data_IF_244334972345
#
_entry.id   IF_244334972345
#
_cell.length_a   1.000
_cell.length_b   1.000
_cell.length_c   1.000
_cell.angle_alpha   90.00
_cell.angle_beta   90.00
_cell.angle_gamma   90.00
#
_symmetry.space_group_name_H-M   'P 1'
#
loop_
_entity.id
_entity.type
_entity.pdbx_description
1 polymer ?
#
# COMPACT_ATOMS: atom_id res chain seq x y z
N UNK A 1 -12.66 -1.06 -13.96
CA UNK A 1 -13.33 -2.36 -14.01
C UNK A 1 -13.01 -2.90 -12.78
N UNK A 2 -13.81 -3.73 -11.82
CA UNK A 2 -14.35 -3.83 -10.80
C UNK A 2 -12.84 -4.46 -10.40
N UNK A 3 -12.61 -3.89 -9.07
CA UNK A 3 -11.37 -4.10 -8.32
C UNK A 3 -10.91 -5.64 -7.84
N UNK A 4 -10.20 -6.59 -8.03
CA UNK A 4 -10.07 -7.70 -7.89
C UNK A 4 -10.81 -9.04 -8.04
N UNK A 5 -10.93 -8.86 -9.17
CA UNK A 5 -11.62 -9.70 -9.92
C UNK A 5 -10.83 -10.65 -10.79
N UNK A 6 -9.38 -10.38 -10.72
CA UNK A 6 -8.58 -11.23 -11.06
C UNK A 6 -7.92 -12.54 -10.13
N UNK A 7 -8.44 -12.68 -8.93
CA UNK A 7 -8.42 -13.89 -7.98
C UNK A 7 -9.52 -14.41 -7.85
N UNK A 8 -9.97 -14.77 -9.53
CA UNK A 8 -10.91 -16.43 -9.79
C UNK A 8 -9.53 -17.42 -9.74
N UNK A 9 -9.86 -18.08 -8.98
CA UNK A 9 -9.49 -19.61 -8.89
C UNK A 9 -9.33 -20.30 -10.44
N UNK A 10 -7.83 -20.61 -11.12
CA UNK A 10 -7.72 -21.04 -12.35
C UNK A 10 -7.49 -22.88 -12.61
N UNK A 11 -7.71 -23.60 -11.11
CA UNK A 11 -7.72 -24.94 -10.96
C UNK A 11 -8.62 -25.25 -9.86
N UNK A 12 -9.23 -26.52 -9.90
CA UNK A 12 -9.99 -26.57 -9.08
C UNK A 12 -9.46 -26.54 -7.38
N UNK A 13 -8.01 -27.51 -7.59
CA UNK A 13 -7.35 -26.86 -6.31
C UNK A 13 -7.42 -25.85 -5.50
N UNK A 14 -7.22 -24.94 -6.35
CA UNK A 14 -6.95 -23.38 -5.93
C UNK A 14 -8.66 -22.57 -5.73
N UNK A 15 -9.42 -23.78 -5.78
CA UNK A 15 -10.79 -23.20 -5.86
C UNK A 15 -11.43 -23.69 -4.39
N UNK A 16 -10.58 -24.75 -3.96
CA UNK A 16 -10.76 -25.79 -2.26
C UNK A 16 -9.68 -24.47 -1.59
N UNK A 17 -8.48 -24.41 -1.88
CA UNK A 17 -7.84 -23.42 -1.17
C UNK A 17 -8.83 -22.19 -0.44
N UNK A 18 -9.67 -21.76 -1.52
CA UNK A 18 -10.11 -20.84 -1.47
C UNK A 18 -11.08 -20.61 -0.93
N UNK A 19 -12.06 -21.63 -1.08
CA UNK A 19 -13.19 -22.04 -0.41
C UNK A 19 -12.78 -22.46 1.21
N UNK A 20 -11.65 -22.90 1.61
CA UNK A 20 -11.28 -23.09 3.12
C UNK A 20 -10.79 -21.76 3.23
N UNK A 21 -10.23 -21.08 2.82
CA UNK A 21 -9.75 -19.72 3.40
C UNK A 21 -11.31 -18.56 3.76
N UNK A 22 -12.44 -19.10 2.76
CA UNK A 22 -13.73 -18.67 2.95
C UNK A 22 -14.14 -18.75 4.51
N UNK A 23 -14.43 -20.36 4.38
CA UNK A 23 -15.16 -20.60 5.78
C UNK A 23 -14.03 -20.93 6.92
N UNK A 24 -12.94 -20.36 7.01
CA UNK A 24 -11.98 -19.67 7.91
C UNK A 24 -12.21 -18.25 8.44
N UNK A 25 -12.86 -17.72 7.44
CA UNK A 25 -13.06 -16.12 7.28
C UNK A 25 -14.91 -16.18 8.31
N UNK A 26 -15.81 -17.27 7.55
CA UNK A 26 -16.82 -16.90 8.18
C UNK A 26 -17.23 -17.96 9.44
N UNK A 27 -16.03 -18.14 10.00
CA UNK A 27 -15.84 -18.92 11.53
C UNK A 27 -14.98 -17.53 12.45
N UNK A 28 -14.76 -16.11 11.53
CA UNK A 28 -14.03 -14.86 12.38
C UNK A 28 -12.58 -15.23 13.07
N UNK A 29 -11.88 -16.03 12.22
CA UNK A 29 -10.79 -16.75 12.89
C UNK A 29 -9.56 -15.28 11.87
N UNK A 30 -10.16 -14.47 11.33
CA UNK A 30 -9.80 -13.59 10.63
C UNK A 30 -9.32 -12.48 11.90
N UNK A 31 -10.43 -11.89 13.03
CA UNK A 31 -9.83 -11.18 14.34
C UNK A 31 -8.97 -11.75 14.72
N UNK A 32 -8.66 -13.14 15.02
CA UNK A 32 -7.55 -13.62 15.61
C UNK A 32 -6.34 -13.66 14.98
N UNK A 33 -6.35 -13.77 13.99
CA UNK A 33 -5.04 -13.79 13.05
C UNK A 33 -4.64 -13.01 11.73
N UNK A 34 -3.98 -12.66 11.51
CA UNK A 34 -3.82 -11.12 10.68
C UNK A 34 -3.98 -11.68 9.28
N UNK A 35 -4.47 -10.93 7.81
CA UNK A 35 -4.67 -11.34 6.88
C UNK A 35 -3.12 -11.23 6.20
N UNK A 36 -2.76 -12.17 5.27
CA UNK A 36 -1.90 -12.73 4.43
C UNK A 36 -1.77 -11.18 3.93
N UNK A 37 -0.33 -10.64 3.93
CA UNK A 37 0.04 -9.70 3.50
C UNK A 37 1.21 -9.37 2.43
N UNK A 38 1.00 -8.68 1.03
CA UNK A 38 2.11 -9.11 0.08
C UNK A 38 2.73 -7.74 0.27
N UNK A 39 4.14 -7.64 0.44
CA UNK A 39 4.86 -6.38 0.88
C UNK A 39 5.52 -6.37 -0.54
N UNK A 40 5.53 -5.15 -1.45
CA UNK A 40 5.98 -4.77 -2.83
C UNK A 40 6.96 -3.94 -2.49
N UNK A 41 8.44 -4.35 -2.64
CA UNK A 41 9.56 -3.86 -2.94
C UNK A 41 10.21 -3.95 -4.06
N UNK A 42 11.46 -3.02 -4.03
CA UNK A 42 12.26 -3.13 -5.57
C UNK A 42 12.64 -1.92 -6.25
N UNK A 43 13.33 -1.44 -6.92
CA UNK A 43 14.30 -0.24 -7.60
C UNK A 43 12.83 0.77 -7.66
N UNK A 44 13.20 1.95 -7.96
CA UNK A 44 11.78 3.07 -8.76
C UNK A 44 12.10 2.52 -10.44
N UNK A 45 10.73 2.52 -10.72
CA UNK A 45 10.72 2.29 -12.24
C UNK A 45 10.67 0.74 -12.63
N UNK A 46 11.42 0.05 -11.49
CA UNK A 46 11.09 -1.37 -11.88
C UNK A 46 9.81 -2.63 -12.24
N UNK A 47 8.32 -1.11 -12.21
CA UNK A 47 7.31 -1.67 -12.18
C UNK A 47 6.12 -2.17 -11.37
N UNK A 48 6.69 -1.87 -10.19
CA UNK A 48 6.25 -2.33 -8.66
C UNK A 48 4.67 -1.70 -8.82
N UNK A 49 4.60 -0.57 -9.06
CA UNK A 49 3.10 0.08 -8.94
C UNK A 49 2.26 -0.75 -10.01
N UNK A 50 2.67 -0.88 -11.43
CA UNK A 50 1.99 -1.69 -12.52
C UNK A 50 1.69 -3.09 -11.99
N UNK A 51 2.66 -3.99 -10.93
CA UNK A 51 2.41 -5.18 -10.56
C UNK A 51 1.38 -4.94 -9.74
N UNK A 52 0.97 -3.68 -8.76
CA UNK A 52 0.22 -3.86 -7.97
C UNK A 52 -1.17 -3.45 -8.82
N UNK A 53 -1.39 -2.87 -9.28
CA UNK A 53 -2.31 -2.08 -10.06
C UNK A 53 -3.10 -3.37 -11.02
N UNK A 54 -2.12 -4.38 -11.59
CA UNK A 54 -2.76 -5.34 -12.18
C UNK A 54 -3.65 -6.44 -10.66
N UNK A 55 -2.82 -6.54 -9.93
CA UNK A 55 -2.84 -7.23 -8.41
C UNK A 55 -4.44 -6.67 -7.84
N UNK A 56 -4.34 -5.41 -7.89
CA UNK A 56 -5.49 -5.07 -6.93
C UNK A 56 -6.68 -4.51 -7.72
N UNK A 57 -6.08 -4.23 -8.90
CA UNK A 57 -7.03 -3.61 -9.99
C UNK A 57 -7.72 -1.89 -9.41
N UNK A 58 -6.58 -1.82 -8.88
CA UNK A 58 -6.40 0.08 -8.45
C UNK A 58 -5.47 0.71 -8.77
N UNK A 59 -5.51 1.98 -9.67
CA UNK A 59 -4.50 3.15 -9.54
C UNK A 59 -3.81 3.13 -8.73
N UNK A 60 -2.47 3.20 -8.64
CA UNK A 60 -1.67 3.16 -7.60
C UNK A 60 -1.09 5.23 -8.29
N UNK A 61 -0.50 5.88 -7.28
CA UNK A 61 -0.34 7.64 -7.74
C UNK A 61 1.00 6.79 -8.38
N UNK A 62 1.37 7.31 -9.22
CA UNK A 62 2.33 7.67 -10.23
C UNK A 62 2.61 9.09 -10.19
N UNK A 63 3.65 9.26 -9.43
CA UNK A 63 4.06 10.89 -9.40
C UNK A 63 4.29 11.76 -10.42
N UNK A 64 3.62 12.78 -10.19
CA UNK A 64 4.00 13.27 -11.37
C UNK A 64 5.85 14.10 -11.28
N UNK A 65 6.72 14.06 -10.87
CA UNK A 65 7.89 14.35 -10.68
C UNK A 65 9.00 13.55 -10.27
N UNK A 66 9.26 12.64 -10.61
CA UNK A 66 10.03 11.07 -10.67
C UNK A 66 10.53 11.02 -9.29
N UNK A 67 9.30 10.98 -8.03
CA UNK A 67 9.87 10.68 -6.54
C UNK A 67 8.78 9.88 -6.51
N UNK A 68 9.20 8.74 -6.76
CA UNK A 68 8.00 7.07 -6.08
C UNK A 68 8.09 7.35 -4.66
N UNK A 69 6.63 6.65 -4.57
CA UNK A 69 5.88 6.66 -3.02
C UNK A 69 6.82 7.44 -1.76
N UNK A 70 6.65 8.20 -1.09
CA UNK A 70 7.34 8.75 -0.37
C UNK A 70 6.42 8.50 1.51
N UNK A 71 5.90 7.59 1.47
CA UNK A 71 5.38 7.36 2.57
C UNK A 71 4.40 5.95 2.55
N UNK A 72 4.35 4.84 3.04
CA UNK A 72 4.03 3.65 2.98
C UNK A 72 2.20 3.91 2.61
N UNK A 73 2.24 3.16 1.62
CA UNK A 73 0.62 2.50 0.98
C UNK A 73 -0.19 1.45 1.23
N UNK A 74 -1.06 1.41 1.96
CA UNK A 74 -1.29 0.18 2.70
C UNK A 74 -2.92 0.08 1.74
N UNK A 75 -3.09 -0.92 0.58
CA UNK A 75 -4.39 -1.08 0.00
C UNK A 75 -4.60 -2.41 0.19
N UNK A 76 -6.47 -2.47 1.23
CA UNK A 76 -6.46 -3.70 1.83
C UNK A 76 -8.29 -3.94 0.64
N UNK A 77 -7.92 -5.60 0.48
CA UNK A 77 -9.01 -5.41 -0.30
C UNK A 77 -9.77 -6.01 0.71
N UNK A 78 -11.65 -5.97 0.56
CA UNK A 78 -12.42 -6.70 1.53
C UNK A 78 -13.66 -7.14 0.95
N UNK A 79 -14.12 -8.16 1.51
CA UNK A 79 -15.70 -8.48 0.80
C UNK A 79 -17.16 -7.55 1.53
N UNK A 80 -17.41 -6.58 0.87
CA UNK A 80 -19.09 -6.24 1.17
C UNK A 80 -20.02 -5.88 0.29
N UNK A 81 -20.79 -5.95 0.84
CA UNK A 81 -22.55 -5.83 -0.47
C UNK A 81 -22.50 -5.10 -1.17
N UNK A 82 -21.85 -3.91 -1.09
CA UNK A 82 -21.74 -2.39 -1.70
C UNK A 82 -20.49 -2.05 -1.83
N UNK A 83 -20.08 -1.64 -3.03
CA UNK A 83 -19.09 -1.33 -3.75
C UNK A 83 -18.52 -0.06 -3.14
N UNK A 84 -17.70 0.04 -2.30
CA UNK A 84 -17.18 1.55 -1.66
C UNK A 84 -15.57 1.36 -1.61
N UNK A 85 -14.88 2.95 -1.59
CA UNK A 85 -13.73 3.28 -1.10
C UNK A 85 -13.61 3.88 0.17
N UNK A 86 -12.69 3.64 0.85
CA UNK A 86 -12.20 4.04 2.45
C UNK A 86 -11.03 4.54 2.18
N UNK A 87 -10.34 5.78 2.76
CA UNK A 87 -9.08 6.48 2.76
C UNK A 87 -9.09 7.34 4.17
N UNK A 88 -7.78 6.44 4.97
CA UNK A 88 -7.69 7.14 6.06
C UNK A 88 -5.38 7.34 6.26
N UNK A 89 -5.32 7.89 7.08
CA UNK A 89 -3.91 7.99 7.34
C UNK A 89 -3.91 7.49 8.72
N UNK A 90 -2.85 6.83 9.04
CA UNK A 90 -2.42 6.47 10.13
C UNK A 90 -1.16 7.24 10.32
N UNK A 91 -1.05 8.49 11.01
CA UNK A 91 0.03 9.37 11.05
C UNK A 91 0.93 8.65 12.35
N UNK A 92 2.30 8.77 11.99
CA UNK A 92 3.64 8.28 12.56
C UNK A 92 3.33 8.92 14.04
N UNK A 93 3.90 8.23 15.21
CA UNK A 93 4.48 8.11 16.62
C UNK A 93 5.37 9.52 16.80
N UNK A 94 5.97 9.85 15.95
CA UNK A 94 6.75 11.05 16.25
C UNK A 94 6.43 12.18 15.31
N UNK A 95 5.33 12.25 15.25
CA UNK A 95 4.41 13.74 15.10
C UNK A 95 4.15 14.19 16.24
N UNK A 96 3.82 15.21 16.50
CA UNK A 96 3.21 16.28 17.77
C UNK A 96 1.76 15.68 17.64
N UNK A 97 1.30 15.56 18.94
CA UNK A 97 0.44 14.61 18.87
C UNK A 97 -1.30 15.54 18.50
N UNK A 98 -1.23 17.02 18.47
CA UNK A 98 -2.17 17.62 18.11
C UNK A 98 -2.04 17.00 16.14
N UNK A 99 -0.88 16.81 15.93
CA UNK A 99 -1.05 16.91 14.20
C UNK A 99 -1.45 15.10 14.14
N UNK A 100 -1.14 14.44 15.09
CA UNK A 100 -1.54 12.91 15.12
C UNK A 100 -2.94 12.45 15.32
N UNK A 101 -3.94 13.69 16.05
CA UNK A 101 -5.20 13.47 16.15
C UNK A 101 -5.92 14.17 15.13
N UNK A 102 -5.46 15.01 14.37
CA UNK A 102 -5.80 15.81 12.97
C UNK A 102 -6.03 14.76 12.31
N UNK A 103 -5.00 13.87 11.94
CA UNK A 103 -4.40 13.16 10.85
C UNK A 103 -5.52 12.29 10.69
N UNK A 104 -5.39 11.59 12.41
CA UNK A 104 -6.51 10.24 12.64
C UNK A 104 -7.72 10.82 12.19
N UNK A 105 -8.20 11.61 12.34
CA UNK A 105 -9.39 11.90 12.20
C UNK A 105 -9.93 12.09 10.71
N UNK A 106 -8.69 12.23 9.35
CA UNK A 106 -9.67 12.46 8.13
C UNK A 106 -9.64 10.84 7.97
N UNK A 107 -11.11 10.65 7.33
CA UNK A 107 -11.65 9.67 6.84
C UNK A 107 -12.76 10.27 5.51
N UNK A 108 -11.83 9.94 4.31
CA UNK A 108 -12.30 9.83 3.01
C UNK A 108 -13.33 8.64 2.34
N UNK A 109 -14.58 8.64 2.44
CA UNK A 109 -15.44 7.42 1.87
C UNK A 109 -16.61 7.86 1.18
N UNK A 110 -16.81 6.73 0.25
CA UNK A 110 -16.92 7.03 -1.11
C UNK A 110 -17.59 5.61 -1.79
N UNK A 111 -19.47 5.69 -1.50
CA UNK A 111 -20.08 4.97 -1.85
C UNK A 111 -20.37 4.70 -3.48
N UNK A 112 -20.36 3.46 -4.05
CA UNK A 112 -20.67 3.04 -5.63
C UNK A 112 -19.63 4.31 -6.45
N UNK A 113 -18.83 4.47 -5.90
CA UNK A 113 -17.85 5.51 -7.16
C UNK A 113 -17.88 4.43 -8.90
N UNK A 114 -18.04 5.71 -9.36
CA UNK A 114 -18.29 5.56 -10.72
C UNK A 114 -17.30 4.92 -11.90
N UNK A 115 -16.35 5.83 -11.16
CA UNK A 115 -14.32 5.33 -11.81
C UNK A 115 -14.04 5.32 -10.24
N UNK A 116 -13.42 4.10 -10.03
CA UNK A 116 -12.28 3.46 -8.83
C UNK A 116 -11.11 4.28 -9.53
N UNK A 117 -10.69 4.67 -10.03
CA UNK A 117 -9.49 5.02 -10.75
C UNK A 117 -9.19 6.64 -10.29
N UNK A 118 -10.33 7.56 -10.75
CA UNK A 118 -10.72 8.56 -10.83
C UNK A 118 -10.68 9.24 -9.57
N UNK A 119 -12.11 8.41 -9.10
CA UNK A 119 -11.88 8.72 -7.04
C UNK A 119 -11.04 8.64 -6.26
N UNK A 120 -10.45 7.24 -6.23
CA UNK A 120 -8.94 7.15 -5.52
C UNK A 120 -7.83 8.19 -5.87
N UNK A 121 -7.69 8.72 -6.97
CA UNK A 121 -6.58 9.43 -7.40
C UNK A 121 -6.85 10.59 -6.87
N UNK A 122 -8.41 11.45 -6.22
CA UNK A 122 -8.73 12.45 -6.43
C UNK A 122 -8.52 12.71 -4.73
N UNK A 123 -8.93 11.47 -3.81
CA UNK A 123 -8.60 10.99 -2.62
C UNK A 123 -7.25 11.05 -2.17
N UNK A 124 -6.45 10.24 -3.15
CA UNK A 124 -5.05 10.24 -2.50
C UNK A 124 -4.06 11.60 -2.49
N UNK A 125 -4.45 12.45 -3.78
CA UNK A 125 -4.14 13.64 -3.78
C UNK A 125 -4.82 14.71 -2.68
N UNK A 126 -6.08 14.63 -2.27
CA UNK A 126 -5.88 15.40 -0.60
C UNK A 126 -5.10 15.04 -0.13
N UNK A 127 -5.15 13.41 0.43
CA UNK A 127 -4.27 12.48 1.78
C UNK A 127 -2.96 13.40 1.65
N UNK A 128 -2.37 12.75 0.32
CA UNK A 128 -1.09 13.50 0.15
C UNK A 128 -0.46 14.85 0.62
N UNK A 129 -1.54 16.05 0.14
CA UNK A 129 -1.87 16.94 0.96
C UNK A 129 -1.40 17.98 2.23
N UNK A 130 -2.55 16.77 3.16
CA UNK A 130 -2.63 17.00 4.22
C UNK A 130 -1.26 15.78 5.36
N UNK A 131 -0.78 14.53 4.57
CA UNK A 131 0.29 14.49 4.74
C UNK A 131 1.54 14.98 4.88
N UNK A 132 2.08 16.10 3.67
CA UNK A 132 2.79 16.67 4.01
C UNK A 132 2.81 18.35 4.38
N UNK A 133 2.37 18.52 5.73
CA UNK A 133 1.83 19.25 6.25
C UNK A 133 2.49 19.07 7.58
N UNK A 134 1.92 20.55 8.49
CA UNK A 134 3.09 20.46 9.75
C UNK A 134 4.41 20.28 9.59
N UNK A 135 4.91 19.53 10.55
CA UNK A 135 6.16 18.88 11.29
C UNK A 135 6.61 17.50 10.09
N UNK A 136 5.70 17.42 9.47
CA UNK A 136 6.73 16.82 7.94
C UNK A 136 6.52 17.49 6.32
N UNK A 137 6.34 18.95 6.30
CA UNK A 137 5.86 19.96 5.59
C UNK A 137 7.29 19.76 3.99
N UNK A 138 8.16 20.07 4.93
CA UNK A 138 9.41 19.60 3.98
C UNK A 138 10.38 18.38 4.31
N UNK A 139 9.37 17.54 4.37
CA UNK A 139 10.28 15.96 4.99
C UNK A 139 10.29 15.41 3.65
N UNK A 140 11.34 14.69 3.16
CA UNK A 140 11.70 13.82 1.78
C UNK A 140 10.63 12.62 2.24
N UNK A 141 10.54 11.89 3.24
CA UNK A 141 9.66 10.96 3.78
C UNK A 141 9.10 11.15 4.77
N UNK A 142 8.04 10.20 4.92
CA UNK A 142 7.38 9.98 6.43
C UNK A 142 6.89 8.44 6.77
N UNK A 143 6.79 8.28 8.15
CA UNK A 143 6.68 7.13 8.52
C UNK A 143 5.11 6.92 8.13
N UNK A 144 4.20 7.98 8.23
CA UNK A 144 2.94 8.05 7.83
C UNK A 144 2.40 6.71 7.26
N UNK A 145 1.33 6.25 7.03
CA UNK A 145 0.52 4.91 6.53
C UNK A 145 -0.56 5.68 5.80
N UNK A 146 -0.38 5.92 4.36
CA UNK A 146 -1.94 6.05 3.74
C UNK A 146 -2.75 4.27 3.27
N UNK A 147 -3.73 4.37 4.25
CA UNK A 147 -5.01 3.00 4.09
C UNK A 147 -5.55 3.96 3.48
N UNK A 148 -5.33 2.38 2.13
CA UNK A 148 -6.87 2.29 1.49
C UNK A 148 -7.39 1.24 1.88
N UNK A 149 -9.08 1.20 1.76
CA UNK A 149 -9.56 0.02 1.88
C UNK A 149 -10.28 -0.02 0.69
N UNK A 150 -10.44 -1.39 -0.49
CA UNK A 150 -11.58 -1.26 -1.51
C UNK A 150 -12.56 -2.35 -1.22
N UNK A 151 -14.07 -1.97 -1.10
CA UNK A 151 -15.35 -3.09 -0.64
C UNK A 151 -15.75 -3.30 -1.85
N UNK A 152 -15.95 -4.44 -2.16
CA UNK A 152 -17.32 -4.93 -2.87
C UNK A 152 -17.92 -6.40 -3.15
N UNK A 153 -18.84 -7.00 -3.39
CA UNK A 153 -19.13 -7.69 -3.38
C UNK A 153 -18.58 -9.22 -3.71
N UNK A 154 -17.78 -9.04 -4.87
CA UNK A 154 -16.78 -10.57 -5.74
C UNK A 154 -15.40 -9.92 -5.07
N UNK A 155 -15.12 -9.05 -4.53
CA UNK A 155 -13.52 -8.98 -3.49
C UNK A 155 -13.14 -9.93 -2.96
N UNK A 156 -12.27 -10.57 -3.19
CA UNK A 156 -11.87 -11.24 -2.73
C UNK A 156 -10.55 -10.80 -1.60
N UNK A 157 -10.40 -11.01 0.06
CA UNK A 157 -9.80 -10.16 0.99
C UNK A 157 -8.47 -10.30 0.90
N UNK A 158 -7.38 -9.23 0.29
CA UNK A 158 -6.17 -9.10 -0.03
C UNK A 158 -5.32 -8.11 0.74
N UNK A 159 -4.45 -8.07 1.31
CA UNK A 159 -3.71 -6.90 1.66
C UNK A 159 -2.37 -6.47 1.10
N UNK A 160 -1.92 -5.55 0.52
CA UNK A 160 -1.42 -5.35 -0.32
C UNK A 160 -0.31 -3.57 0.47
N UNK A 161 1.11 -4.22 0.56
CA UNK A 161 2.23 -2.90 1.25
C UNK A 161 2.69 -2.42 -0.02
N UNK A 162 3.07 -0.80 -0.60
CA UNK A 162 3.71 -0.27 -1.05
C UNK A 162 4.84 0.80 -0.65
N UNK A 163 6.40 -0.12 -0.65
CA UNK A 163 7.32 0.27 0.30
C UNK A 163 7.91 1.65 -0.38
N UNK A 164 8.39 2.84 0.02
CA UNK A 164 9.43 3.43 -0.61
C UNK A 164 10.56 2.54 -0.93
N UNK A 165 11.27 3.48 -1.75
CA UNK A 165 12.15 2.28 -2.23
C UNK A 165 13.55 3.33 -1.93
N UNK A 166 14.87 1.60 -1.56
CA UNK A 166 15.87 2.21 -0.83
C UNK A 166 16.73 2.94 -1.90
N UNK A 167 16.90 2.93 -3.14
CA UNK A 167 18.08 3.13 -3.90
C UNK A 167 17.79 4.56 -4.53
N UNK A 168 16.77 5.24 -4.43
CA UNK A 168 16.57 6.44 -4.73
C UNK A 168 17.02 7.68 -3.70
N UNK A 169 16.81 7.74 -2.59
CA UNK A 169 17.55 8.54 -1.37
C UNK A 169 19.30 8.78 -1.82
N UNK A 170 19.75 7.37 -1.79
CA UNK A 170 21.14 8.15 -1.74
C UNK A 170 21.84 8.95 -3.00
N UNK A 171 21.06 8.96 -4.17
CA UNK A 171 21.38 9.61 -5.24
C UNK A 171 21.18 11.61 -5.36
N UNK A 172 20.13 12.00 -4.41
CA UNK A 172 19.77 13.06 -4.16
C UNK A 172 19.80 13.42 -2.65
N UNK A 173 20.31 13.04 -1.92
CA UNK A 173 20.96 13.48 -0.74
C UNK A 173 22.48 14.08 -0.74
N UNK A 174 22.68 15.43 -1.34
CA UNK A 174 24.08 15.55 -0.78
C UNK A 174 24.10 16.00 0.72
N UNK A 175 24.52 14.93 1.35
CA UNK A 175 24.88 15.28 2.91
C UNK A 175 23.76 15.12 4.12
N UNK A 176 22.87 14.49 3.25
CA UNK A 176 21.72 14.17 4.67
C UNK A 176 20.94 12.81 4.74
N UNK A 177 21.48 11.92 5.74
CA UNK A 177 21.70 10.50 5.75
C UNK A 177 20.35 10.06 6.38
N UNK A 178 19.41 11.08 6.72
CA UNK A 178 18.14 10.90 7.73
C UNK A 178 17.18 10.19 7.03
N UNK A 179 16.91 10.26 5.46
CA UNK A 179 16.10 9.94 4.49
C UNK A 179 16.37 8.27 4.45
N UNK A 180 17.36 7.99 3.84
CA UNK A 180 17.87 6.54 3.77
C UNK A 180 18.15 5.33 4.94
N UNK A 181 18.10 6.09 6.53
CA UNK A 181 17.90 5.44 7.62
C UNK A 181 16.80 5.10 7.76
N UNK A 182 15.47 6.04 7.72
CA UNK A 182 14.43 6.37 8.09
C UNK A 182 13.78 5.09 7.29
N UNK A 183 13.55 5.32 6.03
CA UNK A 183 13.63 3.97 4.61
C UNK A 183 14.12 2.76 4.94
N UNK A 184 15.06 2.60 5.31
CA UNK A 184 15.54 1.35 6.10
C UNK A 184 14.89 0.57 6.79
N UNK A 185 14.81 1.64 8.27
CA UNK A 185 13.87 1.01 9.56
C UNK A 185 12.47 0.68 9.18
N UNK A 186 11.70 1.47 8.31
CA UNK A 186 10.40 1.13 7.24
C UNK A 186 10.10 0.02 7.41
N UNK A 187 10.87 -0.18 6.25
CA UNK A 187 11.55 -1.89 5.49
C UNK A 187 11.38 -2.55 5.77
N UNK A 188 12.17 -2.51 7.02
CA UNK A 188 12.75 -3.76 8.10
C UNK A 188 11.42 -4.17 8.89
N UNK A 189 10.95 -2.57 9.70
CA UNK A 189 10.04 -2.90 10.73
C UNK A 189 8.61 -3.72 9.73
N UNK A 190 8.23 -3.47 8.29
CA UNK A 190 7.27 -4.19 7.69
C UNK A 190 7.75 -5.26 7.08
N UNK A 191 8.77 -5.69 6.93
CA UNK A 191 9.35 -6.94 6.36
C UNK A 191 9.06 -7.88 7.17
N UNK A 192 9.19 -7.53 9.07
CA UNK A 192 9.29 -9.00 9.83
C UNK A 192 7.83 -9.14 10.19
N UNK A 193 6.92 -8.82 9.56
CA UNK A 193 5.77 -9.30 10.00
C UNK A 193 5.40 -10.63 9.95
N UNK A 194 5.09 -11.75 10.12
CA UNK A 194 5.22 -13.16 10.08
C UNK A 194 4.50 -13.48 9.05
N UNK A 195 3.83 -12.80 8.64
CA UNK A 195 2.19 -13.35 7.83
C UNK A 195 2.49 -12.45 6.62
N UNK A 196 3.74 -12.21 5.92
CA UNK A 196 4.12 -11.52 4.78
C UNK A 196 4.32 -12.38 3.91
N UNK A 197 4.20 -12.24 2.61
CA UNK A 197 4.52 -12.65 1.50
C UNK A 197 5.72 -11.39 0.71
N UNK A 198 6.80 -11.59 0.63
CA UNK A 198 7.92 -10.02 -0.09
C UNK A 198 7.42 -10.69 -1.59
N UNK A 199 7.03 -9.79 -2.09
CA UNK A 199 7.49 -9.96 -3.53
C UNK A 199 8.12 -8.78 -3.77
N UNK A 200 9.47 -9.31 -4.29
CA UNK A 200 10.82 -8.19 -5.03
C UNK A 200 10.55 -8.29 -6.53
N UNK A 201 10.56 -7.02 -6.86
CA UNK A 201 10.31 -6.62 -8.24
C UNK A 201 11.52 -6.14 -8.72
N UNK A 202 11.91 -6.74 -9.65
CA UNK A 202 13.44 -6.53 -10.14
C UNK A 202 13.15 -6.05 -11.63
N UNK A 203 14.33 -5.29 -12.00
CA UNK A 203 14.82 -4.67 -12.98
C UNK A 203 15.10 -6.08 -14.06
N UNK A 204 14.50 -6.17 -15.04
CA UNK A 204 15.11 -7.70 -15.81
C UNK A 204 16.33 -7.20 -16.54
N UNK A 205 16.48 -5.93 -16.99
CA UNK A 205 17.88 -5.47 -17.60
C UNK A 205 19.52 -4.56 -16.84
N UNK A 206 18.96 -5.26 -14.99
CA UNK A 206 20.03 -4.83 -14.53
C UNK A 206 20.55 -5.94 -13.69
N UNK A 207 21.57 -6.42 -13.43
CA UNK A 207 22.32 -7.26 -12.53
C UNK A 207 22.22 -7.15 -11.20
N UNK A 208 21.40 -8.34 -11.05
CA UNK A 208 21.09 -8.89 -9.75
C UNK A 208 21.68 -8.04 -8.18
N UNK A 209 22.93 -8.16 -8.36
CA UNK A 209 23.67 -7.56 -7.80
C UNK A 209 23.90 -6.02 -7.43
N UNK A 210 23.15 -5.57 -8.17
CA UNK A 210 23.09 -3.89 -8.35
C UNK A 210 22.57 -3.47 -7.81
N UNK A 211 20.98 -4.26 -7.42
CA UNK A 211 19.92 -4.05 -7.20
C UNK A 211 19.59 -4.31 -5.89
N UNK A 212 19.33 -3.16 -4.93
CA UNK A 212 19.65 -3.01 -2.77
C UNK A 212 17.99 -3.53 -2.80
N UNK A 213 18.22 -4.86 -2.77
CA UNK A 213 16.76 -5.79 -2.79
C UNK A 213 17.67 -6.35 -1.17
#
# INVERSE_FOLDING_TARGET
>A
GVPGAMLAPRRPEDAQILAAMDKLRELRIDQKYDLPQIIVCGAQSAGKSSVLESLVQVPFPRGDNNICTRYVTKVTMLQEDTPSIRVRIHPSSDRPEAEVKELSDLLWHEKNPEDYAVSLAAIMKKAHGHIFTGSAKEAMVTSDILQITVFGPDIRPLQVLDLPGLIEYVGKTSGNDGAPKLIKSMVKSHMAVKQSFILAVIEANRDLNNQGV
#
